data_IF_676452923966
#
_entry.id   IF_676452923966
#
_cell.length_a   1.000
_cell.length_b   1.000
_cell.length_c   1.000
_cell.angle_alpha   90.00
_cell.angle_beta   90.00
_cell.angle_gamma   90.00
#
_symmetry.space_group_name_H-M   'P 1'
#
loop_
_entity.id
_entity.type
_entity.pdbx_description
1 polymer ?
#
# COMPACT_ATOMS: atom_id res chain seq x y z
N UNK A 1 49.94 7.89 -32.77
CA UNK A 1 48.39 7.62 -32.30
C UNK A 1 48.27 6.25 -32.33
N UNK A 2 48.30 5.34 -31.41
CA UNK A 2 48.13 3.58 -30.80
C UNK A 2 46.93 3.84 -31.50
N UNK A 3 47.00 2.00 -32.77
CA UNK A 3 45.52 1.56 -33.42
C UNK A 3 44.94 1.01 -32.25
N UNK A 4 45.19 1.19 -30.83
CA UNK A 4 44.42 0.47 -29.74
C UNK A 4 43.60 1.84 -29.33
N UNK A 5 44.22 3.05 -28.93
CA UNK A 5 43.33 4.19 -29.15
C UNK A 5 42.13 4.56 -30.18
N UNK A 6 42.80 4.53 -31.19
CA UNK A 6 41.60 4.77 -32.11
C UNK A 6 40.25 3.71 -32.26
N UNK A 7 40.93 2.19 -32.09
CA UNK A 7 38.98 1.30 -31.83
C UNK A 7 38.89 1.39 -30.69
N UNK A 8 39.27 2.15 -29.29
CA UNK A 8 38.60 1.78 -28.57
C UNK A 8 37.46 3.45 -28.34
N UNK A 9 37.97 4.21 -29.16
CA UNK A 9 37.24 5.62 -29.61
C UNK A 9 36.29 5.13 -30.60
N UNK A 10 36.24 4.61 -31.79
CA UNK A 10 35.20 4.13 -32.43
C UNK A 10 34.09 3.30 -31.49
N UNK A 11 34.65 2.65 -30.50
CA UNK A 11 33.75 1.76 -29.90
C UNK A 11 32.86 2.15 -29.30
N UNK A 12 33.67 3.36 -27.99
CA UNK A 12 32.86 4.31 -27.36
C UNK A 12 32.01 5.14 -28.11
N UNK A 13 32.57 5.78 -29.86
CA UNK A 13 31.58 6.47 -30.52
C UNK A 13 30.25 5.87 -30.80
N UNK A 14 30.36 4.72 -31.10
CA UNK A 14 29.34 3.48 -31.69
C UNK A 14 28.41 3.11 -30.36
N UNK A 15 28.67 2.93 -29.02
CA UNK A 15 27.65 2.91 -27.83
C UNK A 15 26.96 4.37 -27.73
N UNK A 16 27.86 5.49 -27.54
CA UNK A 16 27.25 6.85 -27.52
C UNK A 16 26.28 7.06 -28.67
N UNK A 17 26.42 6.11 -29.82
CA UNK A 17 25.09 6.95 -31.30
C UNK A 17 24.32 5.87 -30.67
N UNK A 18 24.48 4.70 -30.39
CA UNK A 18 22.98 3.82 -30.01
C UNK A 18 22.29 3.67 -28.90
N UNK A 19 23.24 4.69 -27.97
CA UNK A 19 22.63 5.31 -26.77
C UNK A 19 21.41 6.27 -26.82
N UNK A 20 21.82 7.85 -27.95
CA UNK A 20 21.16 8.26 -28.33
C UNK A 20 20.06 8.28 -29.32
N UNK A 21 20.19 7.47 -30.06
CA UNK A 21 18.97 6.62 -30.77
C UNK A 21 18.41 6.03 -29.92
N UNK A 22 18.55 5.26 -29.14
CA UNK A 22 17.68 4.54 -28.11
C UNK A 22 17.38 5.87 -27.10
N UNK A 23 17.70 6.77 -26.35
CA UNK A 23 16.87 7.80 -26.12
C UNK A 23 15.73 8.26 -26.92
N UNK A 24 15.85 9.22 -27.73
CA UNK A 24 15.72 9.60 -28.75
C UNK A 24 14.10 9.02 -29.40
N UNK A 25 14.03 7.17 -29.91
CA UNK A 25 12.89 6.71 -30.10
C UNK A 25 12.29 6.60 -28.73
N UNK A 26 13.04 5.94 -27.51
CA UNK A 26 12.42 5.81 -26.37
C UNK A 26 11.19 6.42 -25.58
N UNK A 27 12.01 7.61 -25.51
CA UNK A 27 10.72 9.25 -25.02
C UNK A 27 9.61 9.31 -25.65
N UNK A 28 9.41 8.90 -27.08
CA UNK A 28 7.91 9.13 -27.46
C UNK A 28 7.31 7.83 -27.15
N UNK A 29 7.73 6.17 -27.44
CA UNK A 29 7.17 5.14 -27.34
C UNK A 29 6.70 5.15 -25.76
N UNK A 30 7.56 5.75 -24.61
CA UNK A 30 6.98 5.85 -23.43
C UNK A 30 5.90 6.29 -23.23
N UNK A 31 5.75 7.35 -23.64
CA UNK A 31 4.64 8.70 -23.60
C UNK A 31 3.21 7.91 -24.23
N UNK A 32 3.37 7.47 -25.44
CA UNK A 32 2.59 6.57 -26.20
C UNK A 32 1.76 5.88 -25.35
N UNK A 33 2.46 4.81 -25.14
CA UNK A 33 2.55 3.67 -23.99
C UNK A 33 1.43 4.51 -22.84
N UNK A 34 2.30 5.15 -22.21
CA UNK A 34 1.41 5.88 -20.73
C UNK A 34 0.03 6.19 -20.98
N UNK A 35 -0.36 7.05 -22.57
CA UNK A 35 -1.41 7.96 -22.53
C UNK A 35 -1.65 6.53 -23.24
N UNK A 36 -2.05 5.79 -23.86
CA UNK A 36 -2.99 4.74 -24.47
C UNK A 36 -3.39 3.63 -23.20
N UNK A 37 -2.56 3.12 -22.38
CA UNK A 37 -2.50 2.32 -21.25
C UNK A 37 -3.22 2.66 -19.94
N UNK A 38 -1.92 3.60 -19.87
CA UNK A 38 -2.49 4.01 -17.93
C UNK A 38 -3.23 5.20 -18.28
N UNK A 39 -2.94 6.01 -18.83
CA UNK A 39 -3.89 7.57 -18.92
C UNK A 39 -5.60 7.20 -19.18
N UNK A 40 -5.37 6.25 -20.28
CA UNK A 40 -6.88 6.27 -20.81
C UNK A 40 -7.54 5.21 -20.23
N UNK A 41 -6.87 4.04 -19.78
CA UNK A 41 -7.81 2.89 -19.97
C UNK A 41 -7.56 2.53 -18.09
N UNK A 42 -6.78 3.29 -17.46
CA UNK A 42 -6.69 2.02 -16.13
C UNK A 42 -6.68 3.94 -15.26
N UNK A 43 -6.47 5.02 -15.25
CA UNK A 43 -6.81 6.07 -14.56
C UNK A 43 -8.09 7.26 -15.21
N UNK A 44 -8.11 7.11 -16.04
CA UNK A 44 -9.55 7.51 -17.00
C UNK A 44 -10.75 7.58 -15.88
N UNK A 45 -11.47 8.46 -15.32
CA UNK A 45 -12.51 7.86 -14.62
C UNK A 45 -13.61 6.83 -14.54
N UNK A 46 -14.09 6.51 -15.73
CA UNK A 46 -15.19 5.31 -16.60
C UNK A 46 -14.46 4.23 -16.04
N UNK A 47 -13.31 4.45 -16.22
CA UNK A 47 -12.40 2.81 -16.08
C UNK A 47 -11.87 2.60 -14.86
N UNK A 48 -11.16 3.55 -13.71
CA UNK A 48 -10.88 3.80 -12.89
C UNK A 48 -11.99 3.04 -11.90
N UNK A 49 -12.96 3.75 -11.89
CA UNK A 49 -13.99 3.07 -11.03
C UNK A 49 -15.34 2.93 -12.03
N UNK A 50 -15.53 1.27 -12.59
CA UNK A 50 -15.99 0.71 -13.52
C UNK A 50 -17.19 1.34 -13.23
N UNK A 51 -18.72 1.29 -13.81
CA UNK A 51 -19.75 1.05 -13.57
C UNK A 51 -20.45 -0.22 -13.78
N UNK A 52 -20.59 -0.63 -12.32
CA UNK A 52 -21.03 -2.27 -12.31
C UNK A 52 -22.19 -2.37 -12.31
N UNK A 53 -23.19 -1.34 -12.42
CA UNK A 53 -24.60 -1.70 -12.43
C UNK A 53 -24.94 -1.72 -13.92
N UNK A 54 -25.18 -0.81 -14.80
CA UNK A 54 -25.25 -0.40 -16.01
C UNK A 54 -24.02 -0.62 -16.90
N UNK A 55 -23.18 -0.86 -16.68
CA UNK A 55 -21.94 -1.12 -18.09
C UNK A 55 -22.04 -2.32 -18.24
N UNK A 56 -22.01 -2.67 -19.59
CA UNK A 56 -22.15 -4.32 -20.45
C UNK A 56 -21.39 -5.18 -19.10
N UNK A 57 -20.29 -5.13 -18.73
CA UNK A 57 -19.26 -6.11 -18.22
C UNK A 57 -19.96 -6.05 -16.94
N UNK A 58 -20.75 -5.10 -16.25
CA UNK A 58 -21.17 -5.03 -14.93
C UNK A 58 -22.20 -5.61 -14.68
N UNK A 59 -23.27 -5.85 -15.72
CA UNK A 59 -24.34 -6.69 -15.74
C UNK A 59 -24.15 -8.02 -15.77
N UNK A 60 -22.99 -8.45 -16.25
CA UNK A 60 -22.45 -10.34 -16.26
C UNK A 60 -21.76 -10.29 -14.65
N UNK A 61 -21.20 -9.21 -13.90
CA UNK A 61 -21.29 -9.51 -12.39
C UNK A 61 -22.01 -8.84 -11.73
N UNK A 62 -22.84 -8.33 -11.81
CA UNK A 62 -24.25 -8.75 -11.13
C UNK A 62 -24.88 -9.56 -10.92
N UNK A 63 -25.23 -10.40 -12.66
CA UNK A 63 -25.59 -11.55 -12.54
C UNK A 63 -24.75 -12.62 -12.08
N UNK A 64 -23.64 -12.64 -11.96
CA UNK A 64 -22.76 -13.75 -11.38
C UNK A 64 -23.06 -13.74 -10.03
N UNK A 65 -23.33 -12.34 -9.61
CA UNK A 65 -23.54 -12.24 -7.83
C UNK A 65 -24.85 -12.65 -7.24
N UNK A 66 -25.91 -12.66 -8.43
CA UNK A 66 -26.95 -12.98 -7.97
C UNK A 66 -27.17 -14.37 -8.03
N UNK A 67 -26.34 -15.02 -9.13
CA UNK A 67 -26.35 -16.24 -9.26
C UNK A 67 -25.75 -17.32 -8.43
N UNK A 68 -24.58 -16.78 -7.44
CA UNK A 68 -23.99 -17.08 -6.10
C UNK A 68 -24.80 -16.84 -5.18
N UNK A 69 -25.97 -16.01 -5.06
CA UNK A 69 -26.27 -15.07 -3.82
C UNK A 69 -27.69 -16.79 -3.66
N UNK A 70 -28.50 -16.67 -4.88
CA UNK A 70 -29.73 -17.27 -4.63
C UNK A 70 -29.61 -19.04 -4.71
N UNK A 71 -28.57 -19.10 -5.68
CA UNK A 71 -28.19 -20.60 -6.34
C UNK A 71 -27.51 -21.22 -5.48
N UNK A 72 -25.84 -20.77 -4.32
CA UNK A 72 -25.33 -21.72 -3.66
C UNK A 72 -25.39 -20.57 -2.05
N UNK A 73 -25.72 -19.65 -2.09
CA UNK A 73 -25.42 -18.91 -0.49
C UNK A 73 -27.07 -18.93 -0.19
N UNK A 74 -27.62 -18.52 -1.10
CA UNK A 74 -29.36 -19.15 0.11
C UNK A 74 -29.73 -20.48 0.38
N UNK A 75 -29.72 -21.10 -0.49
CA UNK A 75 -29.92 -22.81 0.08
C UNK A 75 -28.83 -23.13 1.53
N UNK A 76 -27.65 -23.03 1.07
CA UNK A 76 -26.50 -22.69 2.25
C UNK A 76 -26.87 -22.55 3.49
N UNK A 77 -27.54 -20.86 4.14
CA UNK A 77 -27.96 -20.40 5.07
C UNK A 77 -29.55 -21.01 5.49
N UNK A 78 -30.16 -21.42 4.40
CA UNK A 78 -31.20 -22.42 4.60
C UNK A 78 -31.29 -23.53 5.55
N UNK A 79 -29.91 -24.21 5.06
CA UNK A 79 -29.53 -25.39 5.68
C UNK A 79 -29.28 -24.90 7.03
N UNK A 80 -28.54 -23.84 7.18
CA UNK A 80 -27.48 -23.39 8.60
C UNK A 80 -28.83 -23.02 9.38
N UNK A 81 -29.67 -22.60 9.40
CA UNK A 81 -31.21 -22.02 9.75
C UNK A 81 -32.12 -22.86 10.32
N UNK A 82 -32.32 -23.73 9.49
CA UNK A 82 -32.88 -25.21 9.48
C UNK A 82 -31.97 -26.06 10.99
N UNK A 83 -31.19 -25.85 10.84
CA UNK A 83 -30.21 -26.91 12.27
C UNK A 83 -29.92 -25.70 13.24
N UNK A 84 -30.38 -25.37 12.91
CA UNK A 84 -30.35 -23.64 14.28
C UNK A 84 -31.56 -23.76 14.65
N UNK A 85 -32.70 -23.85 13.98
CA UNK A 85 -33.92 -24.14 14.25
C UNK A 85 -34.12 -25.36 15.01
N UNK A 86 -33.72 -26.74 14.64
CA UNK A 86 -33.87 -27.60 15.34
C UNK A 86 -32.53 -27.79 16.78
N UNK A 87 -31.43 -27.13 16.91
CA UNK A 87 -31.04 -27.16 17.78
C UNK A 87 -31.89 -26.17 18.96
N UNK A 88 -32.70 -25.06 18.43
CA UNK A 88 -33.12 -24.19 19.53
C UNK A 88 -34.18 -25.04 20.16
N UNK A 89 -35.19 -26.20 19.13
CA UNK A 89 -35.90 -26.68 19.36
C UNK A 89 -36.00 -27.86 20.68
N UNK A 90 -34.77 -28.20 20.01
CA UNK A 90 -33.78 -29.22 20.78
C UNK A 90 -33.44 -29.34 22.52
N UNK A 91 -32.54 -27.67 22.65
CA UNK A 91 -32.87 -27.04 23.90
C UNK A 91 -33.72 -26.85 24.70
N UNK A 92 -34.86 -25.89 23.86
CA UNK A 92 -36.37 -26.10 24.38
C UNK A 92 -36.59 -27.04 24.95
N UNK A 93 -36.77 -28.55 24.73
CA UNK A 93 -37.07 -29.95 25.13
C UNK A 93 -36.61 -30.50 25.78
N UNK A 94 -35.35 -30.20 25.87
CA UNK A 94 -34.15 -31.12 27.01
C UNK A 94 -33.73 -30.29 27.69
N UNK A 95 -34.22 -28.93 27.74
CA UNK A 95 -33.26 -27.69 28.77
C UNK A 95 -32.14 -27.77 28.96
N UNK A 96 -31.15 -27.91 27.52
CA UNK A 96 -29.93 -27.69 27.52
C UNK A 96 -28.75 -26.80 28.06
N UNK A 97 -29.94 -25.44 28.70
CA UNK A 97 -29.50 -24.39 29.37
C UNK A 97 -28.31 -23.12 28.56
N UNK A 98 -28.48 -23.68 26.81
CA UNK A 98 -27.68 -22.60 25.53
C UNK A 98 -28.71 -21.78 25.83
N UNK A 99 -27.57 -20.61 25.79
CA UNK A 99 -28.34 -19.23 25.56
C UNK A 99 -27.95 -19.01 23.67
N UNK A 100 -28.68 -19.02 23.47
CA UNK A 100 -29.01 -18.76 21.66
C UNK A 100 -29.50 -17.29 21.44
N UNK A 101 -29.94 -16.55 22.55
CA UNK A 101 -30.13 -15.27 21.85
C UNK A 101 -28.96 -14.22 21.43
N UNK A 102 -27.86 -14.67 21.51
CA UNK A 102 -26.77 -13.61 20.70
C UNK A 102 -26.03 -14.40 19.66
N UNK A 103 -26.33 -16.01 19.02
CA UNK A 103 -26.20 -16.96 17.90
C UNK A 103 -27.64 -16.29 16.90
N UNK A 104 -28.30 -16.26 17.37
CA UNK A 104 -29.83 -15.62 16.34
C UNK A 104 -29.52 -14.42 15.71
N UNK A 105 -28.92 -13.48 16.94
CA UNK A 105 -28.77 -11.90 16.31
C UNK A 105 -27.95 -12.03 15.79
N UNK A 106 -26.57 -12.95 15.50
CA UNK A 106 -25.32 -12.57 14.65
C UNK A 106 -25.68 -13.59 13.23
N UNK A 107 -26.49 -14.24 13.43
CA UNK A 107 -27.05 -14.71 12.03
C UNK A 107 -28.09 -14.47 11.50
N UNK A 108 -28.86 -13.34 12.13
CA UNK A 108 -29.45 -12.67 11.11
C UNK A 108 -29.08 -10.92 10.90
N UNK A 109 -28.15 -10.16 11.54
CA UNK A 109 -27.16 -9.45 11.37
C UNK A 109 -26.28 -10.17 9.54
N UNK A 110 -26.27 -11.29 10.00
CA UNK A 110 -25.23 -12.10 8.85
C UNK A 110 -25.88 -11.80 7.41
N UNK A 111 -27.03 -12.23 7.97
CA UNK A 111 -28.47 -12.50 6.46
C UNK A 111 -28.55 -11.04 5.66
N UNK A 112 -28.37 -10.21 7.07
CA UNK A 112 -28.67 -8.84 6.15
C UNK A 112 -27.55 -8.12 5.98
N UNK A 113 -26.47 -8.20 6.31
CA UNK A 113 -25.33 -7.99 5.80
C UNK A 113 -24.56 -8.27 4.50
N UNK A 114 -24.71 -9.59 4.07
CA UNK A 114 -24.99 -10.56 3.03
C UNK A 114 -25.55 -10.03 1.83
N UNK A 115 -26.83 -10.07 2.47
CA UNK A 115 -27.69 -9.58 0.94
C UNK A 115 -27.56 -8.06 0.81
N UNK A 116 -27.03 -6.88 1.37
CA UNK A 116 -26.30 -5.88 1.50
C UNK A 116 -25.23 -5.43 0.56
N UNK A 117 -24.47 -6.30 0.94
CA UNK A 117 -23.13 -6.46 0.73
C UNK A 117 -22.52 -5.83 -0.34
N UNK A 118 -23.11 -5.92 -1.60
CA UNK A 118 -23.41 -5.72 -3.34
C UNK A 118 -23.98 -4.27 -3.47
N UNK A 119 -24.52 -3.91 -2.58
CA UNK A 119 -25.33 -2.75 -2.62
C UNK A 119 -24.48 -1.55 -1.57
N UNK A 120 -23.77 -1.94 -0.80
CA UNK A 120 -22.44 -0.95 0.00
C UNK A 120 -21.36 -0.67 -0.52
N UNK A 121 -21.39 -2.03 -1.83
CA UNK A 121 -19.51 -2.11 -2.42
C UNK A 121 -19.90 -1.58 -3.35
N UNK A 122 -21.37 -1.03 -4.18
CA UNK A 122 -21.51 -0.18 -5.58
C UNK A 122 -21.45 1.36 -5.09
N UNK A 123 -22.00 2.04 -3.59
CA UNK A 123 -22.08 2.70 -2.96
C UNK A 123 -20.91 3.57 -3.00
N UNK A 124 -19.67 2.93 -2.21
CA UNK A 124 -18.64 2.74 -2.28
C UNK A 124 -17.34 2.97 -3.09
N UNK A 125 -18.21 2.49 -3.83
CA UNK A 125 -17.25 2.65 -5.81
C UNK A 125 -17.75 3.77 -6.21
N UNK A 126 -19.10 4.61 -6.08
CA UNK A 126 -19.85 5.48 -6.41
C UNK A 126 -19.37 6.91 -5.51
N UNK A 127 -19.58 6.72 -4.41
CA UNK A 127 -18.57 7.73 -4.18
C UNK A 127 -17.35 7.73 -4.01
N UNK A 128 -16.33 6.93 -4.18
CA UNK A 128 -14.84 6.91 -4.59
C UNK A 128 -14.61 7.57 -6.63
N UNK A 129 -15.91 7.23 -7.05
CA UNK A 129 -15.70 7.73 -8.08
C UNK A 129 -16.05 9.23 -8.58
N UNK A 130 -17.08 10.24 -7.28
CA UNK A 130 -17.11 11.33 -7.32
C UNK A 130 -16.13 12.26 -6.96
N UNK A 131 -15.48 11.19 -5.83
CA UNK A 131 -14.03 11.91 -5.30
C UNK A 131 -12.81 11.86 -6.30
N UNK A 132 -12.86 11.13 -7.12
CA UNK A 132 -11.80 11.15 -8.24
C UNK A 132 -12.25 11.72 -9.25
N UNK A 133 -13.24 11.87 -9.70
CA UNK A 133 -13.56 12.50 -10.78
C UNK A 133 -13.44 14.39 -10.44
N UNK A 134 -13.89 14.53 -9.51
CA UNK A 134 -13.31 16.19 -9.24
C UNK A 134 -11.60 15.98 -9.50
N UNK A 135 -10.77 15.18 -8.50
CA UNK A 135 -9.16 15.23 -8.55
C UNK A 135 -8.89 15.08 -10.40
N UNK A 136 -9.58 14.22 -11.02
CA UNK A 136 -9.18 14.21 -12.24
C UNK A 136 -9.45 15.66 -13.42
N UNK A 137 -10.12 16.36 -13.04
CA UNK A 137 -10.62 17.39 -13.65
C UNK A 137 -9.82 18.62 -13.24
N UNK A 138 -8.73 18.24 -11.58
CA UNK A 138 -7.92 19.25 -11.69
C UNK A 138 -6.52 19.34 -11.90
N UNK A 139 -6.63 18.35 -13.22
CA UNK A 139 -5.29 18.18 -14.00
C UNK A 139 -4.37 16.95 -14.11
N UNK A 140 -5.28 15.90 -13.80
CA UNK A 140 -4.20 14.69 -13.65
C UNK A 140 -4.29 13.93 -15.39
N UNK A 141 -5.33 14.42 -16.04
CA UNK A 141 -4.77 14.22 -17.64
C UNK A 141 -4.00 15.22 -18.19
N UNK A 142 -3.38 16.27 -17.92
CA UNK A 142 -2.38 17.03 -18.56
C UNK A 142 -0.96 17.16 -17.32
N UNK A 143 -0.78 15.74 -16.99
CA UNK A 143 0.33 15.93 -16.45
C UNK A 143 1.61 15.97 -17.26
N UNK A 144 2.53 15.59 -16.33
CA UNK A 144 4.38 15.90 -17.51
C UNK A 144 4.27 14.58 -18.11
N UNK A 145 4.09 13.42 -17.61
CA UNK A 145 4.45 12.07 -18.63
C UNK A 145 3.08 11.95 -19.45
N UNK A 146 1.98 12.39 -19.26
CA UNK A 146 1.03 12.50 -20.69
C UNK A 146 2.03 13.47 -21.97
N UNK A 147 2.59 14.26 -21.65
CA UNK A 147 3.34 15.16 -22.62
C UNK A 147 4.63 15.38 -22.92
N UNK A 148 5.78 13.90 -21.99
CA UNK A 148 6.85 13.67 -22.10
C UNK A 148 7.86 15.17 -21.89
N UNK A 149 6.95 16.24 -21.76
CA UNK A 149 8.22 17.29 -21.59
C UNK A 149 8.91 17.68 -20.69
N UNK A 150 8.88 16.88 -19.62
CA UNK A 150 9.75 16.57 -18.59
C UNK A 150 10.53 15.32 -18.28
N UNK A 151 10.66 14.50 -19.41
CA UNK A 151 10.62 13.25 -18.77
C UNK A 151 12.78 13.28 -18.71
N UNK A 152 13.03 14.12 -19.79
CA UNK A 152 14.62 14.59 -19.70
C UNK A 152 14.85 15.65 -19.60
N UNK A 153 13.98 16.51 -19.47
CA UNK A 153 15.08 17.96 -19.31
C UNK A 153 15.44 18.12 -17.70
N UNK A 154 15.94 19.40 -18.04
CA UNK A 154 17.11 19.26 -16.70
C UNK A 154 18.70 18.47 -16.72
N UNK A 155 18.61 17.30 -17.33
CA UNK A 155 19.81 16.78 -17.49
C UNK A 155 20.88 17.30 -18.33
N UNK A 156 21.42 18.53 -18.07
CA UNK A 156 22.46 19.68 -19.40
C UNK A 156 23.12 18.80 -18.41
N UNK A 157 23.73 17.81 -18.02
CA UNK A 157 25.10 17.20 -16.84
C UNK A 157 25.64 17.10 -17.83
N UNK A 158 26.63 17.97 -18.61
CA UNK A 158 28.19 17.71 -19.29
C UNK A 158 27.76 17.03 -20.65
N UNK A 159 27.39 17.10 -21.77
CA UNK A 159 27.69 17.14 -23.33
C UNK A 159 26.76 15.86 -23.93
N UNK A 160 26.23 15.98 -24.69
CA UNK A 160 25.65 15.80 -25.97
C UNK A 160 23.62 14.87 -25.25
N UNK A 161 22.78 15.20 -25.55
CA UNK A 161 21.69 14.26 -26.00
C UNK A 161 21.67 12.61 -25.97
N UNK A 162 22.91 12.18 -25.50
CA UNK A 162 23.00 10.63 -25.25
C UNK A 162 24.01 10.04 -24.41
N UNK A 163 23.77 10.74 -23.32
CA UNK A 163 24.50 10.12 -21.74
C UNK A 163 24.20 8.84 -21.40
N UNK A 164 25.13 8.48 -20.69
CA UNK A 164 24.76 6.53 -20.14
C UNK A 164 23.41 7.20 -18.73
N UNK A 165 23.39 8.54 -18.56
CA UNK A 165 22.79 8.83 -17.49
C UNK A 165 21.16 8.66 -17.90
N UNK A 166 20.96 9.19 -19.43
CA UNK A 166 20.03 10.01 -19.75
C UNK A 166 19.17 8.48 -20.09
N UNK A 167 19.64 7.12 -20.69
CA UNK A 167 19.30 6.31 -20.73
C UNK A 167 18.81 5.39 -19.31
N UNK A 168 19.74 5.48 -18.48
CA UNK A 168 19.83 4.71 -17.09
C UNK A 168 18.14 5.38 -16.81
N UNK A 169 17.87 6.98 -16.73
CA UNK A 169 16.57 7.51 -16.34
C UNK A 169 15.50 6.80 -16.93
N UNK A 170 15.23 6.89 -18.67
CA UNK A 170 14.75 6.30 -19.72
C UNK A 170 14.12 4.68 -19.07
N UNK A 171 15.06 3.60 -18.38
CA UNK A 171 15.38 2.40 -18.09
C UNK A 171 14.10 2.58 -16.60
N UNK A 172 14.78 3.32 -15.96
CA UNK A 172 14.18 3.32 -14.11
C UNK A 172 12.26 3.93 -14.80
N UNK A 173 12.34 4.98 -15.85
CA UNK A 173 11.03 5.57 -15.91
C UNK A 173 10.01 3.81 -16.31
N UNK A 174 10.90 3.37 -17.60
CA UNK A 174 9.83 2.24 -17.92
C UNK A 174 9.54 1.41 -16.83
N UNK A 175 10.43 0.91 -16.00
CA UNK A 175 10.16 0.06 -14.87
C UNK A 175 8.82 0.37 -14.14
N UNK A 176 8.88 2.00 -13.44
CA UNK A 176 7.98 2.82 -13.04
C UNK A 176 6.71 2.33 -13.32
N UNK A 177 6.85 2.79 -14.58
CA UNK A 177 5.49 2.83 -15.66
C UNK A 177 4.96 0.98 -16.07
N UNK A 178 5.70 0.32 -15.70
CA UNK A 178 5.38 -0.98 -15.90
C UNK A 178 4.70 -1.75 -14.51
N UNK A 179 5.52 -1.43 -13.55
CA UNK A 179 5.02 -1.20 -11.83
C UNK A 179 3.70 -0.84 -12.11
N UNK A 180 3.36 0.97 -12.50
CA UNK A 180 2.46 1.22 -11.94
C UNK A 180 0.81 0.58 -12.99
N UNK A 181 1.60 0.58 -13.72
CA UNK A 181 0.56 -0.54 -15.05
C UNK A 181 0.04 -1.90 -14.36
N UNK A 182 0.79 -2.72 -13.78
CA UNK A 182 0.45 -4.29 -12.81
C UNK A 182 -0.30 -4.20 -11.86
N UNK A 183 0.29 -2.60 -11.04
CA UNK A 183 -0.41 -2.50 -9.69
C UNK A 183 -1.91 -1.71 -10.26
N UNK A 184 -2.38 -1.09 -10.96
CA UNK A 184 -3.78 -0.85 -11.80
C UNK A 184 -4.58 -2.15 -12.51
N UNK A 185 -3.90 -2.52 -12.81
CA UNK A 185 -3.91 -4.03 -13.71
C UNK A 185 -4.93 -5.02 -12.48
N UNK A 186 -3.99 -4.64 -11.13
CA UNK A 186 -4.27 -5.74 -10.86
C UNK A 186 -5.65 -5.41 -9.72
N UNK A 187 -5.30 -4.10 -9.65
CA UNK A 187 -6.57 -3.26 -9.08
C UNK A 187 -7.49 -3.52 -9.62
N UNK A 188 -8.13 -3.18 -11.09
CA UNK A 188 -9.07 -3.47 -11.76
C UNK A 188 -9.58 -4.92 -11.09
N UNK A 189 -8.85 -5.79 -11.52
CA UNK A 189 -9.43 -7.48 -11.27
C UNK A 189 -9.87 -7.42 -9.85
N UNK A 190 -9.34 -6.73 -9.01
CA UNK A 190 -9.95 -6.69 -7.52
C UNK A 190 -11.31 -6.47 -7.85
N UNK A 191 -11.54 -4.88 -8.55
CA UNK A 191 -12.90 -4.49 -8.49
C UNK A 191 -13.89 -5.62 -9.03
N UNK A 192 -13.48 -6.30 -10.01
CA UNK A 192 -14.28 -7.04 -10.58
C UNK A 192 -15.14 -8.34 -9.64
N UNK A 193 -13.87 -9.12 -9.25
CA UNK A 193 -13.88 -10.41 -8.33
C UNK A 193 -14.89 -9.91 -6.79
N UNK A 194 -14.29 -8.51 -6.38
CA UNK A 194 -14.99 -8.70 -4.96
C UNK A 194 -16.22 -8.69 -4.35
N UNK A 195 -17.33 -8.06 -5.43
CA UNK A 195 -18.52 -7.71 -5.27
C UNK A 195 -19.19 -9.58 -5.31
N UNK A 196 -18.08 -10.68 -6.26
CA UNK A 196 -19.00 -11.82 -6.23
C UNK A 196 -18.49 -12.36 -4.94
N UNK A 197 -17.60 -12.19 -4.26
CA UNK A 197 -17.06 -12.77 -3.19
C UNK A 197 -17.52 -12.29 -2.01
N UNK A 198 -17.70 -10.62 -1.89
CA UNK A 198 -18.12 -9.93 -0.87
C UNK A 198 -19.41 -10.73 0.15
N UNK A 199 -20.19 -11.35 0.00
CA UNK A 199 -21.03 -12.34 1.20
C UNK A 199 -20.34 -13.64 1.91
N UNK A 200 -19.55 -14.17 1.32
CA UNK A 200 -18.35 -15.34 1.76
C UNK A 200 -17.49 -14.36 2.79
N UNK A 201 -16.97 -13.09 2.36
CA UNK A 201 -16.28 -12.25 3.43
C UNK A 201 -17.03 -11.72 4.37
N UNK A 202 -18.03 -11.13 4.40
CA UNK A 202 -19.27 -10.88 5.53
C UNK A 202 -19.30 -12.05 6.31
N UNK A 203 -19.75 -13.39 5.93
CA UNK A 203 -19.66 -14.48 6.58
C UNK A 203 -18.46 -14.64 7.84
N UNK A 204 -17.38 -14.32 6.82
CA UNK A 204 -16.37 -14.66 7.82
C UNK A 204 -15.77 -13.71 8.97
N UNK A 205 -16.47 -12.22 8.78
CA UNK A 205 -16.27 -11.47 9.80
C UNK A 205 -17.08 -12.04 11.24
N UNK A 206 -18.31 -12.41 10.95
CA UNK A 206 -19.24 -13.34 12.41
C UNK A 206 -18.29 -14.73 12.63
N UNK A 207 -17.78 -15.29 12.32
CA UNK A 207 -17.12 -16.17 13.07
C UNK A 207 -15.89 -16.38 13.45
N UNK A 208 -16.02 -16.45 15.03
CA UNK A 208 -14.80 -15.84 15.72
C UNK A 208 -12.99 -16.39 15.59
N UNK A 209 -13.20 -17.25 14.87
CA UNK A 209 -11.98 -17.32 14.54
C UNK A 209 -11.24 -17.14 12.93
N UNK A 210 -11.97 -16.85 12.27
CA UNK A 210 -12.06 -16.28 10.85
C UNK A 210 -12.14 -14.52 10.99
N UNK A 211 -12.70 -13.70 11.83
CA UNK A 211 -13.38 -12.86 11.75
C UNK A 211 -11.75 -11.81 11.25
N UNK A 212 -10.71 -11.94 11.63
CA UNK A 212 -9.52 -11.32 11.56
C UNK A 212 -9.30 -11.20 9.62
N UNK A 213 -9.57 -12.13 9.45
CA UNK A 213 -9.56 -12.86 8.04
C UNK A 213 -10.65 -11.64 7.22
N UNK A 214 -12.10 -11.93 7.61
CA UNK A 214 -13.20 -11.19 6.75
C UNK A 214 -13.20 -9.99 6.90
N UNK A 215 -12.13 -9.02 8.04
CA UNK A 215 -11.61 -7.74 8.02
C UNK A 215 -10.66 -7.32 7.26
N UNK A 216 -9.55 -8.18 7.04
CA UNK A 216 -8.60 -8.01 6.08
C UNK A 216 -9.07 -8.30 4.92
N UNK A 217 -9.94 -8.79 4.62
CA UNK A 217 -10.14 -8.42 2.75
C UNK A 217 -11.24 -7.55 2.62
N UNK A 218 -11.95 -6.92 3.74
CA UNK A 218 -12.74 -5.86 3.69
C UNK A 218 -11.54 -4.63 3.43
N UNK A 219 -10.87 -4.28 4.26
CA UNK A 219 -9.69 -3.67 4.24
C UNK A 219 -9.19 -3.40 3.03
N UNK A 220 -8.50 -4.50 1.94
CA UNK A 220 -8.02 -4.53 1.11
C UNK A 220 -9.15 -4.12 -0.31
N UNK A 221 -10.44 -4.52 -0.15
CA UNK A 221 -11.05 -3.07 -1.08
C UNK A 221 -11.05 -1.83 -0.58
N UNK A 222 -10.90 -1.15 0.84
CA UNK A 222 -11.05 -0.29 0.82
C UNK A 222 -9.77 0.71 0.03
N UNK A 223 -8.53 -0.10 0.44
CA UNK A 223 -7.40 0.00 -0.21
C UNK A 223 -7.38 0.45 -1.90
N UNK A 224 -7.84 -0.62 -2.32
CA UNK A 224 -8.47 -0.62 -3.58
C UNK A 224 -9.05 0.13 -4.25
N UNK A 225 -10.24 0.91 -3.23
CA UNK A 225 -10.78 1.98 -4.12
C UNK A 225 -10.42 3.01 -3.77
N UNK A 226 -9.54 3.15 -2.51
CA UNK A 226 -8.80 4.45 -2.74
C UNK A 226 -7.01 4.81 -3.36
N UNK A 227 -6.90 3.71 -3.87
CA UNK A 227 -5.52 3.68 -4.31
C UNK A 227 -5.40 4.80 -5.37
N UNK A 228 -6.44 4.75 -6.52
CA UNK A 228 -6.36 5.75 -7.58
C UNK A 228 -6.33 7.49 -7.25
N UNK A 229 -6.81 7.73 -5.46
CA UNK A 229 -7.16 9.00 -5.17
C UNK A 229 -5.72 9.26 -4.67
N UNK A 230 -5.11 8.50 -4.41
CA UNK A 230 -3.80 8.78 -3.92
C UNK A 230 -3.06 8.73 -4.76
N UNK A 231 -2.73 7.81 -5.62
CA UNK A 231 -1.82 8.23 -7.22
C UNK A 231 -2.34 9.32 -7.96
N UNK A 232 -3.60 9.98 -7.69
CA UNK A 232 -4.01 11.40 -8.40
C UNK A 232 -2.81 12.14 -7.65
N UNK A 233 -2.79 11.98 -6.36
CA UNK A 233 -2.20 13.85 -5.66
C UNK A 233 -1.11 13.57 -6.63
N UNK A 234 0.30 12.84 -6.45
CA UNK A 234 1.43 12.90 -6.84
C UNK A 234 1.41 13.06 -8.54
N UNK A 235 0.85 12.48 -9.08
CA UNK A 235 0.07 12.88 -10.61
C UNK A 235 -0.13 14.23 -10.80
N UNK A 236 -0.57 14.91 -10.19
CA UNK A 236 -1.38 15.86 -10.24
C UNK A 236 -0.10 17.25 -9.99
N UNK A 237 0.66 16.83 -8.51
CA UNK A 237 1.67 17.45 -7.93
C UNK A 237 2.78 17.98 -9.62
N UNK A 238 3.00 16.77 -10.13
CA UNK A 238 3.98 16.16 -11.40
C UNK A 238 3.43 17.11 -12.40
N UNK A 239 2.37 17.91 -12.57
CA UNK A 239 2.10 18.96 -13.31
C UNK A 239 2.39 20.35 -13.63
N UNK A 240 2.89 20.75 -12.15
CA UNK A 240 3.53 21.65 -11.64
C UNK A 240 4.80 21.98 -11.81
N UNK A 241 5.33 20.88 -11.79
CA UNK A 241 6.99 20.51 -12.00
C UNK A 241 7.62 21.37 -13.58
N UNK A 242 7.92 21.90 -13.66
CA UNK A 242 8.96 22.19 -15.06
C UNK A 242 10.40 22.04 -14.81
N UNK A 243 10.78 21.67 -16.19
CA UNK A 243 12.32 21.26 -16.41
C UNK A 243 12.94 20.60 -15.21
N UNK A 244 12.62 19.75 -14.69
CA UNK A 244 13.01 18.78 -13.66
C UNK A 244 13.02 17.53 -13.97
N UNK A 245 13.31 16.83 -14.59
CA UNK A 245 13.52 14.94 -14.93
C UNK A 245 13.32 14.33 -13.38
N UNK A 246 14.24 14.63 -12.41
CA UNK A 246 14.63 13.82 -11.05
C UNK A 246 13.02 13.98 -10.85
N UNK A 247 12.41 14.81 -10.25
CA UNK A 247 11.64 15.62 -9.43
C UNK A 247 10.12 14.70 -10.29
N UNK A 248 10.27 14.56 -11.60
CA UNK A 248 9.09 14.29 -12.18
C UNK A 248 9.14 12.96 -11.64
N UNK A 249 10.58 11.85 -11.88
CA UNK A 249 10.39 10.48 -11.50
C UNK A 249 10.39 10.29 -9.99
N UNK A 250 10.46 11.34 -9.17
CA UNK A 250 10.49 10.81 -7.53
C UNK A 250 8.54 11.11 -7.40
N UNK A 251 8.10 11.86 -8.35
CA UNK A 251 6.14 11.77 -8.36
C UNK A 251 5.68 10.60 -8.64
N UNK A 252 6.74 9.87 -10.00
CA UNK A 252 6.31 8.26 -10.34
C UNK A 252 6.26 7.92 -9.42
N UNK A 253 7.21 7.75 -8.65
CA UNK A 253 7.53 6.56 -7.73
C UNK A 253 6.64 6.82 -6.40
N UNK A 254 6.38 8.53 -6.06
CA UNK A 254 5.54 8.23 -4.89
C UNK A 254 4.52 8.02 -5.48
N UNK A 255 3.82 7.87 -6.86
CA UNK A 255 2.42 7.42 -7.50
C UNK A 255 2.32 5.97 -6.93
N UNK A 256 3.91 5.34 -7.55
CA UNK A 256 4.29 3.93 -7.61
C UNK A 256 3.68 3.50 -5.69
N UNK A 257 4.38 3.59 -4.80
CA UNK A 257 4.55 3.74 -3.37
C UNK A 257 3.55 4.11 -3.01
N UNK A 258 2.20 4.91 -3.20
CA UNK A 258 1.03 5.57 -2.74
C UNK A 258 0.11 4.07 -1.86
N UNK A 259 -0.28 3.43 -3.01
CA UNK A 259 -0.68 1.99 -2.40
C UNK A 259 -0.05 0.93 -1.40
N UNK A 260 1.30 0.93 -1.31
CA UNK A 260 1.60 0.51 -0.76
C UNK A 260 2.22 1.02 0.90
N UNK A 261 2.05 2.45 0.87
CA UNK A 261 2.17 3.08 2.22
C UNK A 261 0.69 2.94 2.77
N UNK A 262 -0.53 2.76 2.18
CA UNK A 262 -1.37 2.52 3.01
C UNK A 262 -1.51 1.32 3.06
N UNK A 263 -1.45 0.02 2.93
CA UNK A 263 -0.89 -1.07 2.89
C UNK A 263 -0.14 -1.10 4.30
N UNK A 264 1.06 -0.37 4.24
CA UNK A 264 1.73 -0.58 5.49
C UNK A 264 0.79 0.08 6.68
N UNK A 265 0.24 1.13 6.33
CA UNK A 265 0.06 2.07 7.71
C UNK A 265 -1.03 0.50 8.09
N UNK A 266 -1.97 0.03 7.60
CA UNK A 266 -2.77 -0.62 8.38
C UNK A 266 -2.26 -1.94 9.07
N UNK A 267 -1.01 -2.12 8.51
CA UNK A 267 -0.48 -3.34 9.53
C UNK A 267 -0.33 -2.98 10.26
N UNK A 268 0.28 -1.88 10.61
CA UNK A 268 1.13 -1.37 12.31
C UNK A 268 -0.12 -0.79 12.83
N UNK A 269 -1.35 -0.62 12.16
CA UNK A 269 -2.76 -0.33 13.22
C UNK A 269 -3.35 -1.61 14.20
N UNK A 270 -3.03 -2.61 12.87
CA UNK A 270 -3.75 -4.22 13.82
C UNK A 270 -2.52 -4.93 14.59
N UNK A 271 -1.41 -4.44 14.64
CA UNK A 271 -0.54 -5.01 15.31
C UNK A 271 -0.67 -4.83 17.11
N UNK A 272 -1.14 -3.50 17.30
CA UNK A 272 -1.40 -3.05 18.65
C UNK A 272 -2.38 -3.70 19.42
N UNK A 273 -3.78 -4.77 18.83
CA UNK A 273 -4.81 -5.59 19.44
C UNK A 273 -4.26 -6.67 19.88
N UNK A 274 -3.06 -7.52 19.50
CA UNK A 274 -2.90 -8.86 19.13
C UNK A 274 -1.45 -9.56 19.96
N UNK A 275 -0.63 -9.11 19.62
CA UNK A 275 0.63 -9.60 20.70
C UNK A 275 1.69 -8.85 20.03
N UNK A 276 2.50 -7.68 21.22
CA UNK A 276 3.84 -7.30 21.04
C UNK A 276 4.87 -8.09 21.41
N UNK A 277 4.77 -9.30 20.65
CA UNK A 277 6.01 -10.63 20.99
C UNK A 277 6.19 -10.97 19.68
N UNK A 278 5.60 -11.48 18.46
CA UNK A 278 5.70 -12.35 17.65
C UNK A 278 6.24 -12.13 16.38
N UNK A 279 5.55 -10.71 16.08
CA UNK A 279 5.70 -10.30 14.52
C UNK A 279 7.27 -9.24 14.27
N UNK A 280 7.58 -9.03 15.30
CA UNK A 280 8.85 -7.98 15.18
C UNK A 280 9.85 -9.20 14.30
N UNK A 281 9.70 -10.13 14.58
CA UNK A 281 11.12 -11.20 13.70
C UNK A 281 10.95 -11.19 11.81
N UNK A 282 9.82 -11.56 11.56
CA UNK A 282 9.93 -11.65 10.09
C UNK A 282 10.13 -10.46 8.99
N UNK A 283 9.64 -9.54 9.18
CA UNK A 283 9.61 -8.24 8.70
C UNK A 283 11.00 -7.38 9.17
N UNK A 284 11.42 -7.45 10.19
CA UNK A 284 12.94 -6.62 10.53
C UNK A 284 13.90 -7.80 9.88
N UNK A 285 13.82 -9.23 9.64
CA UNK A 285 15.00 -9.54 9.18
C UNK A 285 15.04 -9.55 7.74
N UNK A 286 13.91 -9.09 7.06
CA UNK A 286 13.34 -8.83 5.84
C UNK A 286 14.22 -7.93 5.47
N UNK A 287 13.53 -6.80 5.92
CA UNK A 287 14.45 -5.03 5.94
C UNK A 287 16.07 -4.97 6.21
N UNK A 288 16.14 -5.70 7.21
CA UNK A 288 17.50 -5.82 7.88
C UNK A 288 18.70 -6.55 7.44
N UNK A 289 18.29 -7.71 6.18
CA UNK A 289 19.22 -8.13 4.97
C UNK A 289 19.39 -7.48 3.86
N UNK A 290 18.76 -6.25 3.95
CA UNK A 290 18.99 -5.32 2.55
C UNK A 290 19.69 -3.85 2.65
N UNK A 291 19.77 -3.72 4.19
CA UNK A 291 20.63 -2.80 5.04
C UNK A 291 21.67 -3.63 5.64
N UNK A 292 21.69 -4.57 6.06
CA UNK A 292 23.28 -5.09 6.84
C UNK A 292 24.16 -5.78 5.96
N UNK A 293 23.87 -5.90 4.73
CA UNK A 293 25.20 -5.95 3.78
C UNK A 293 25.80 -4.66 3.01
N UNK A 294 25.46 -3.56 3.34
CA UNK A 294 26.07 -2.14 2.81
C UNK A 294 26.89 -1.58 3.87
N UNK A 295 26.90 -1.90 5.44
CA UNK A 295 27.77 -1.33 6.22
C UNK A 295 28.96 -1.74 7.06
N UNK A 296 28.73 -3.60 6.83
CA UNK A 296 29.88 -4.36 7.48
C UNK A 296 31.61 -4.88 6.13
N UNK A 297 32.31 -3.55 6.17
CA UNK A 297 33.80 -3.67 6.31
C UNK A 297 34.74 -2.77 6.60
N UNK A 298 34.51 -2.60 7.72
CA UNK A 298 35.87 -1.71 8.44
C UNK A 298 36.65 -2.79 9.48
N UNK A 299 37.53 -3.06 9.53
CA UNK A 299 37.86 -3.93 10.51
C UNK A 299 38.49 -3.01 11.22
N UNK A 300 38.21 -2.85 13.00
CA UNK A 300 39.07 -2.27 13.37
C UNK A 300 39.82 -3.40 14.37
N UNK A 301 41.16 -2.64 15.20
CA UNK A 301 41.83 -3.48 15.01
C UNK A 301 41.51 -3.81 16.95
N UNK A 302 42.10 -5.21 17.03
CA UNK A 302 42.05 -5.86 18.51
C UNK A 302 42.92 -5.44 19.05
N UNK A 303 42.65 -4.68 20.45
CA UNK A 303 43.70 -4.58 21.62
C UNK A 303 43.53 -5.86 22.50
N UNK A 304 44.98 -6.17 23.34
CA UNK A 304 45.27 -7.45 24.40
C UNK A 304 44.55 -7.73 24.79
N UNK A 305 44.11 -8.79 25.62
CA UNK A 305 43.56 -9.84 26.29
C UNK A 305 44.26 -9.32 28.02
N UNK A 306 43.81 -9.36 28.77
CA UNK A 306 44.09 -9.28 30.09
C UNK A 306 43.53 -10.44 30.76
N UNK A 307 43.90 -11.21 31.05
CA UNK A 307 43.66 -12.76 32.11
C UNK A 307 43.80 -12.26 33.31
N UNK A 308 42.95 -12.46 34.42
CA UNK A 308 43.28 -13.15 36.20
C UNK A 308 42.26 -13.32 36.57
N UNK A 309 42.98 -14.73 37.12
CA UNK A 309 41.87 -16.10 37.93
C UNK A 309 41.50 -15.56 39.43
N UNK A 310 40.50 -16.25 39.69
CA UNK A 310 40.47 -16.67 41.38
C UNK A 310 38.67 -15.97 41.58
N UNK A 311 37.97 -17.09 42.49
CA UNK A 311 37.95 -18.38 42.89
C UNK A 311 36.93 -18.26 44.26
N UNK A 312 35.98 -19.30 44.20
CA UNK A 312 35.89 -19.87 45.53
C UNK A 312 34.16 -18.80 46.17
N UNK A 313 33.81 -19.41 46.79
CA UNK A 313 32.33 -19.11 47.51
C UNK A 313 32.49 -18.64 48.73
N UNK A 314 31.06 -17.55 48.48
CA UNK A 314 30.89 -17.03 50.05
C UNK A 314 29.82 -15.60 50.21
N UNK A 315 27.98 -16.40 50.23
CA UNK A 315 27.57 -15.44 50.75
C UNK A 315 27.59 -15.86 52.63
N UNK A 316 27.02 -14.51 53.38
CA UNK A 316 26.13 -13.13 53.08
C UNK A 316 26.63 -12.19 54.06
N UNK A 317 26.39 -10.92 53.61
CA UNK A 317 25.54 -9.70 55.01
C UNK A 317 25.25 -8.67 54.02
N UNK A 318 23.78 -8.44 54.72
CA UNK A 318 23.14 -7.41 54.78
C UNK A 318 23.83 -5.86 55.41
N UNK A 319 23.52 -4.78 54.33
CA UNK A 319 24.30 -3.53 54.38
C UNK A 319 22.51 -2.58 54.19
N UNK A 320 22.11 -2.29 55.07
CA UNK A 320 21.12 -1.07 54.88
C UNK A 320 21.40 -0.17 54.68
N UNK A 321 20.63 0.83 53.86
CA UNK A 321 20.84 2.25 53.78
C UNK A 321 19.15 2.94 53.25
N UNK A 322 18.83 3.26 55.24
CA UNK A 322 17.55 4.34 55.36
C UNK A 322 17.71 5.23 54.33
N UNK A 323 16.46 5.70 53.94
CA UNK A 323 15.92 7.50 53.86
C UNK A 323 16.89 8.57 53.62
N UNK A 324 16.63 8.90 52.77
CA UNK A 324 16.23 10.88 52.88
C UNK A 324 15.39 11.29 52.51
N UNK A 325 14.23 11.46 52.99
CA UNK A 325 13.08 12.32 52.24
C UNK A 325 13.32 13.99 53.44
N UNK A 326 12.97 14.81 52.44
CA UNK A 326 12.17 16.47 52.52
C UNK A 326 11.51 16.56 51.49
N UNK A 327 10.73 16.87 51.62
CA UNK A 327 9.30 17.90 52.27
C UNK A 327 9.55 19.38 51.45
N UNK A 328 8.59 19.31 50.67
CA UNK A 328 7.65 20.91 51.17
C UNK A 328 8.45 22.27 50.82
N UNK A 329 7.78 23.35 50.21
CA UNK A 329 7.57 24.49 50.52
C UNK A 329 7.61 25.43 49.32
N UNK A 330 6.54 25.70 48.82
CA UNK A 330 6.14 27.06 47.76
C UNK A 330 7.01 28.30 48.12
N UNK A 331 6.99 29.00 46.40
CA UNK A 331 7.28 29.84 46.64
C UNK A 331 7.60 30.46 45.08
N UNK A 332 6.54 31.35 44.63
CA UNK A 332 6.89 32.21 43.27
C UNK A 332 7.91 32.82 43.27
N UNK A 333 8.16 33.24 41.61
CA UNK A 333 8.70 34.57 40.79
C UNK A 333 9.22 34.11 39.57
N UNK A 334 7.99 34.33 38.73
CA UNK A 334 8.12 35.63 37.70
C UNK A 334 9.07 35.82 36.32
N UNK A 335 8.29 35.34 35.50
CA UNK A 335 8.43 36.09 33.92
C UNK A 335 9.64 36.41 33.35
N UNK A 336 9.74 35.69 32.00
CA UNK A 336 10.10 36.29 31.00
C UNK A 336 10.24 35.41 29.98
N UNK A 337 9.13 35.38 28.82
CA UNK A 337 8.50 36.65 28.12
C UNK A 337 10.06 37.24 27.17
N UNK A 338 9.71 36.57 25.54
CA UNK A 338 9.67 36.81 24.25
C UNK A 338 8.69 36.70 23.32
N UNK A 339 7.41 36.54 22.85
CA UNK A 339 7.06 37.25 22.09
C UNK A 339 7.41 37.28 20.82
N UNK A 340 6.36 37.02 19.92
CA UNK A 340 6.20 36.86 18.25
C UNK A 340 5.69 38.30 17.94
N UNK A 341 6.88 37.90 17.03
CA UNK A 341 6.74 39.89 16.07
C UNK A 341 6.16 39.44 14.78
N UNK A 342 4.67 40.09 14.53
CA UNK A 342 4.02 40.39 12.80
C UNK A 342 4.30 42.01 12.98
N UNK A 343 4.84 42.35 12.05
CA UNK A 343 5.11 43.68 11.28
C UNK A 343 6.88 44.26 12.05
#
# INVERSE_FOLDING_TARGET
MDIVSIIVQAIVKAIGYLISVAVLMGKPILVSLYNAYISRYLLAPQFAFPNIVNGSVGVGVKELYYFIMFEIYDPLLTIVAIILGLLILLNSSLELGYDFRNLLIKTILVLVLSNISFFLFQDFLYLGSLIYTQLWYFGLPWNSFSSGQNILSGLQIGGQGGSILSFLIIVIFLSLMLYLLLFLALRIAIIYTFPVISPLFTLLIIIPKTQELGERLWLIFFDVISAPILIGIPLILATYVKNNSVLVLGFLALADFAPLMLSISQSSRFTGNFLGRAVNSGVQRSGSMIFSNVGRVIPRPRGPSGNDRGGAGGQPITGSVRKYSSSLGGGNTSSLFFKVKQE
#
